data_IF_925871773178
#
_entry.id   IF_925871773178
#
_cell.length_a   1.000
_cell.length_b   1.000
_cell.length_c   1.000
_cell.angle_alpha   90.00
_cell.angle_beta   90.00
_cell.angle_gamma   90.00
#
_symmetry.space_group_name_H-M   'P 1'
#
loop_
_entity.id
_entity.type
_entity.pdbx_description
1 polymer ?
#
# COMPACT_ATOMS: atom_id res chain seq x y z
N UNK A 1 -8.53 13.97 1.65
CA UNK A 1 -7.02 13.76 2.21
C UNK A 1 -6.63 12.83 1.24
N UNK A 2 -6.78 11.28 1.64
CA UNK A 2 -6.15 10.26 1.15
C UNK A 2 -6.84 10.36 -0.69
N UNK A 3 -7.72 10.41 -1.21
CA UNK A 3 -8.19 10.83 -2.53
C UNK A 3 -6.75 11.74 -3.27
N UNK A 4 -6.45 12.44 -2.86
CA UNK A 4 -5.20 13.82 -3.17
C UNK A 4 -3.70 12.62 -3.33
N UNK A 5 -3.67 11.62 -2.05
CA UNK A 5 -2.28 11.21 -2.14
C UNK A 5 -2.61 10.00 -3.38
N UNK A 6 -4.04 9.58 -3.67
CA UNK A 6 -4.11 8.61 -4.70
C UNK A 6 -3.93 9.23 -6.19
N UNK A 7 -4.01 10.24 -6.09
CA UNK A 7 -3.79 11.11 -7.75
C UNK A 7 -2.48 11.28 -7.68
N UNK A 8 -1.90 11.48 -6.83
CA UNK A 8 -0.22 11.86 -6.50
C UNK A 8 0.21 10.80 -7.25
N UNK A 9 -0.16 9.44 -6.46
CA UNK A 9 0.15 8.17 -6.47
C UNK A 9 0.13 7.49 -8.16
N UNK A 10 -0.80 8.40 -8.81
CA UNK A 10 -1.11 7.58 -10.49
C UNK A 10 -0.37 8.44 -11.01
N UNK A 11 0.36 10.02 -11.25
CA UNK A 11 0.83 11.15 -11.29
C UNK A 11 2.10 10.39 -11.53
N UNK A 12 3.12 9.75 -10.35
CA UNK A 12 4.12 9.28 -10.25
C UNK A 12 4.54 7.80 -10.72
N UNK A 13 3.33 7.56 -11.64
CA UNK A 13 3.52 6.35 -12.63
C UNK A 13 3.58 5.02 -11.34
N UNK A 14 2.57 5.06 -10.33
CA UNK A 14 3.29 3.99 -9.29
C UNK A 14 1.61 3.54 -8.83
N UNK A 15 1.67 1.86 -9.35
CA UNK A 15 0.71 1.32 -9.24
C UNK A 15 -0.48 1.77 -7.74
N UNK A 16 -1.30 1.96 -7.87
CA UNK A 16 -2.09 2.35 -6.87
C UNK A 16 -2.12 0.89 -6.50
N UNK A 17 -2.71 -0.22 -6.87
CA UNK A 17 -2.27 -1.51 -5.51
C UNK A 17 -1.27 -1.35 -4.74
N UNK A 18 -0.24 -0.52 -4.78
CA UNK A 18 1.02 -0.48 -3.79
C UNK A 18 0.87 0.73 -2.70
N UNK A 19 -0.70 1.28 -3.06
CA UNK A 19 -1.39 1.74 -1.87
C UNK A 19 -2.65 1.97 -0.97
N UNK A 20 -2.76 1.56 0.30
CA UNK A 20 -3.74 0.78 0.81
C UNK A 20 -4.17 1.90 2.23
N UNK A 21 -5.52 1.47 2.77
CA UNK A 21 -5.89 2.92 3.72
C UNK A 21 -6.80 1.67 4.46
N UNK A 22 -6.60 1.56 5.94
CA UNK A 22 -7.25 0.71 6.68
C UNK A 22 -7.43 1.27 8.00
N UNK A 23 -8.65 1.31 8.65
CA UNK A 23 -9.09 1.90 10.13
C UNK A 23 -8.98 0.64 10.84
N UNK A 24 -8.17 0.66 11.55
CA UNK A 24 -7.95 -0.18 12.41
C UNK A 24 -8.02 0.26 14.33
N UNK A 25 -8.82 -0.22 15.36
CA UNK A 25 -8.69 0.31 16.81
C UNK A 25 -7.30 -0.52 17.28
N UNK A 26 -6.77 0.03 18.59
CA UNK A 26 -6.16 -0.51 19.66
C UNK A 26 -6.84 -1.75 20.42
N UNK A 27 -7.95 -2.62 19.86
CA UNK A 27 -8.41 -3.58 20.36
C UNK A 27 -8.56 -4.73 19.15
N UNK A 28 -7.88 -4.11 17.84
CA UNK A 28 -8.28 -5.01 16.55
C UNK A 28 -6.59 -5.59 16.40
N UNK A 29 -6.11 -6.24 17.35
CA UNK A 29 -4.51 -6.77 16.93
C UNK A 29 -4.11 -7.61 16.12
N UNK A 30 -5.58 -8.78 15.78
CA UNK A 30 -5.58 -9.42 15.43
C UNK A 30 -5.65 -9.15 13.77
N UNK A 31 -6.60 -8.14 13.65
CA UNK A 31 -7.15 -7.51 12.10
C UNK A 31 -5.93 -6.64 11.35
N UNK A 32 -5.04 -6.35 12.14
CA UNK A 32 -4.19 -5.70 12.06
C UNK A 32 -2.80 -6.73 11.52
N UNK A 33 -2.82 -7.67 12.15
CA UNK A 33 -1.31 -8.60 11.63
C UNK A 33 -2.02 -9.58 10.64
N UNK A 34 -3.54 -9.32 9.96
CA UNK A 34 -4.29 -10.10 8.86
C UNK A 34 -3.91 -9.04 7.82
N UNK A 35 -3.95 -8.13 7.71
CA UNK A 35 -4.41 -7.12 6.79
C UNK A 35 -2.74 -6.95 6.64
N UNK A 36 -1.61 -6.32 7.72
CA UNK A 36 -0.29 -6.26 7.10
C UNK A 36 0.39 -7.65 6.89
N UNK A 37 -0.40 -8.76 6.96
CA UNK A 37 0.47 -9.96 6.08
C UNK A 37 -0.21 -10.04 4.86
N UNK A 38 -1.07 -9.86 4.47
CA UNK A 38 -2.00 -9.61 3.26
C UNK A 38 -1.53 -9.10 2.85
N UNK A 39 -1.22 -7.60 3.05
CA UNK A 39 -1.13 -6.55 2.31
C UNK A 39 0.82 -6.49 1.35
N UNK A 40 1.09 -7.09 2.64
CA UNK A 40 2.70 -7.39 2.29
C UNK A 40 2.77 -8.56 1.07
N UNK A 41 2.43 -9.63 1.65
CA UNK A 41 1.89 -10.76 0.46
C UNK A 41 1.67 -9.93 -1.05
N UNK A 42 0.63 -9.04 -1.33
CA UNK A 42 0.24 -8.54 -2.58
C UNK A 42 1.47 -7.49 -3.13
N UNK A 43 2.18 -6.85 -2.25
CA UNK A 43 3.36 -6.03 -2.46
C UNK A 43 4.30 -6.86 -2.90
N UNK A 44 4.85 -8.25 -2.29
CA UNK A 44 5.53 -9.14 -3.11
C UNK A 44 5.36 -9.60 -4.27
N UNK A 45 4.53 -9.92 -4.38
CA UNK A 45 3.84 -10.45 -5.45
C UNK A 45 3.61 -9.85 -6.98
N UNK A 46 3.40 -8.50 -6.93
CA UNK A 46 3.61 -7.37 -7.54
C UNK A 46 5.24 -6.81 -7.81
N UNK A 47 5.87 -7.72 -7.34
CA UNK A 47 7.48 -7.26 -7.30
C UNK A 47 8.26 -6.14 -7.10
N UNK A 48 9.46 -5.99 -7.08
CA UNK A 48 10.03 -4.58 -7.06
C UNK A 48 9.26 -3.33 -7.62
N UNK A 49 9.36 -1.95 -6.79
CA UNK A 49 8.97 -0.83 -7.39
C UNK A 49 10.29 -0.31 -8.28
N UNK A 50 9.43 -0.22 -9.41
CA UNK A 50 10.25 0.53 -11.33
C UNK A 50 10.45 1.91 -10.55
N UNK A 51 9.97 2.76 -9.61
CA UNK A 51 10.84 4.13 -9.04
C UNK A 51 12.08 3.88 -8.66
N UNK A 52 12.63 3.16 -7.48
CA UNK A 52 14.24 2.97 -7.29
C UNK A 52 14.98 2.71 -8.38
N UNK A 53 14.73 2.45 -9.39
CA UNK A 53 15.29 2.58 -10.56
C UNK A 53 15.72 3.82 -11.25
N UNK A 54 15.09 4.85 -10.96
CA UNK A 54 14.94 5.82 -11.95
C UNK A 54 15.00 6.79 -11.04
N UNK A 55 15.64 6.59 -9.88
CA UNK A 55 16.24 7.81 -8.95
C UNK A 55 17.80 7.44 -8.25
#
# INVERSE_FOLDING_TARGET
MFKMTQELVKVLGIDLDRLSLEWVSSAEGTRFAELATSFTEKIKALGPSTLKQAA
#
